data_IF_186906695779
#
_entry.id   IF_186906695779
#
_cell.length_a   1.000
_cell.length_b   1.000
_cell.length_c   1.000
_cell.angle_alpha   90.00
_cell.angle_beta   90.00
_cell.angle_gamma   90.00
#
_symmetry.space_group_name_H-M   'P 1'
#
loop_
_entity.id
_entity.type
_entity.pdbx_description
1 polymer ?
#
# COMPACT_ATOMS: atom_id res chain seq x y z
N UNK A 1 -29.78 10.32 -0.20
CA UNK A 1 -28.33 10.10 -1.71
C UNK A 1 -27.36 10.46 -0.92
N UNK A 2 -26.41 9.52 -1.53
CA UNK A 2 -25.33 9.54 -0.62
C UNK A 2 -24.69 8.07 -0.49
N UNK A 3 -23.67 7.91 -2.22
CA UNK A 3 -23.65 6.60 -2.72
C UNK A 3 -21.84 5.97 -1.66
N UNK A 4 -22.04 5.78 -0.51
CA UNK A 4 -20.78 5.16 -0.06
C UNK A 4 -19.64 3.85 -0.70
N UNK A 5 -20.17 3.33 -2.21
CA UNK A 5 -19.55 2.58 -2.97
C UNK A 5 -18.75 3.31 -3.43
N UNK A 6 -17.35 3.71 -2.79
CA UNK A 6 -16.04 3.91 -3.59
C UNK A 6 -15.19 2.32 -3.57
N UNK A 7 -15.74 1.77 -3.48
CA UNK A 7 -15.55 0.14 -3.04
C UNK A 7 -14.75 -0.59 -4.24
N UNK A 8 -14.42 -0.74 -4.62
CA UNK A 8 -13.58 -2.01 -5.63
C UNK A 8 -14.31 -2.15 -6.37
N UNK A 9 -14.79 -1.46 -7.32
CA UNK A 9 -15.82 -1.80 -8.71
C UNK A 9 -15.06 -2.79 -9.80
N UNK A 10 -15.99 -3.71 -10.32
CA UNK A 10 -15.03 -4.76 -11.54
C UNK A 10 -14.31 -4.11 -12.24
N UNK A 11 -14.97 -2.61 -13.18
CA UNK A 11 -14.72 -1.94 -13.85
C UNK A 11 -13.84 -0.98 -13.73
N UNK A 12 -13.52 -0.44 -12.02
CA UNK A 12 -12.04 0.31 -11.45
C UNK A 12 -10.83 -0.72 -11.62
N UNK A 13 -11.54 -1.79 -10.85
CA UNK A 13 -9.67 -2.81 -11.52
C UNK A 13 -9.38 -2.70 -12.51
N UNK A 14 -10.12 -3.64 -13.06
CA UNK A 14 -9.66 -3.73 -14.54
C UNK A 14 -9.41 -2.74 -15.36
N UNK A 15 -9.47 -0.76 -15.25
CA UNK A 15 -8.65 -0.06 -15.66
C UNK A 15 -7.28 0.07 -14.98
N UNK A 16 -7.26 -0.01 -13.99
CA UNK A 16 -5.90 -0.17 -12.82
C UNK A 16 -5.52 -1.53 -13.28
N UNK A 17 -5.65 -2.37 -13.90
CA UNK A 17 -4.71 -3.25 -14.14
C UNK A 17 -4.32 -3.07 -15.49
N UNK A 18 -5.22 -2.69 -16.32
CA UNK A 18 -5.22 -2.10 -18.17
C UNK A 18 -3.69 -0.64 -17.69
N UNK A 19 -4.26 -0.41 -17.14
CA UNK A 19 -3.07 1.38 -16.59
C UNK A 19 -1.75 0.39 -16.25
N UNK A 20 -1.66 -0.35 -15.39
CA UNK A 20 -0.32 -0.70 -14.82
C UNK A 20 0.18 -2.05 -16.07
N UNK A 21 -0.49 -2.37 -17.24
CA UNK A 21 0.65 -3.10 -18.26
C UNK A 21 0.74 -2.45 -19.20
N UNK A 22 -0.17 -1.06 -19.38
CA UNK A 22 0.42 -0.23 -20.41
C UNK A 22 1.86 0.82 -20.10
N UNK A 23 1.63 1.02 -18.32
CA UNK A 23 2.78 1.48 -17.88
C UNK A 23 3.94 1.12 -18.07
N UNK A 24 4.06 -0.19 -17.40
CA UNK A 24 5.09 -1.17 -18.02
C UNK A 24 5.39 -1.60 -19.11
N UNK A 25 4.31 -1.53 -20.20
CA UNK A 25 5.44 -1.69 -21.41
C UNK A 25 5.91 -0.51 -22.24
N UNK A 26 5.22 0.79 -21.57
CA UNK A 26 5.98 2.31 -21.78
C UNK A 26 7.47 2.23 -21.38
N UNK A 27 7.54 1.80 -19.78
CA UNK A 27 8.68 2.00 -19.17
C UNK A 27 9.97 1.00 -19.69
N UNK A 28 9.31 0.10 -20.51
CA UNK A 28 10.47 -1.04 -21.00
C UNK A 28 10.38 -0.73 -22.72
N UNK A 29 10.05 0.44 -23.57
CA UNK A 29 10.39 0.65 -24.95
C UNK A 29 9.49 -0.04 -25.65
N UNK A 30 8.98 -1.43 -24.82
CA UNK A 30 7.94 -1.98 -26.34
C UNK A 30 6.87 -1.08 -26.92
N UNK A 31 6.46 -1.84 -27.94
CA UNK A 31 5.40 -0.84 -28.54
C UNK A 31 4.29 -2.02 -28.84
N UNK A 32 2.77 -1.22 -28.65
CA UNK A 32 1.86 -2.54 -27.99
C UNK A 32 1.54 -3.20 -29.42
N UNK A 33 2.41 -3.50 -30.81
CA UNK A 33 1.95 -4.29 -31.55
C UNK A 33 2.95 -5.46 -31.64
N UNK A 34 4.52 -5.25 -30.69
CA UNK A 34 5.08 -5.93 -30.79
C UNK A 34 4.65 -6.73 -29.05
N UNK A 35 3.99 -6.41 -28.23
CA UNK A 35 4.02 -6.86 -26.92
C UNK A 35 2.65 -7.53 -27.20
N UNK A 36 1.40 -7.37 -28.01
CA UNK A 36 0.54 -7.78 -28.37
C UNK A 36 1.03 -9.37 -29.46
N UNK A 37 1.45 -9.52 -30.24
CA UNK A 37 2.09 -10.38 -30.95
C UNK A 37 2.98 -11.53 -30.25
N UNK A 38 4.20 -10.55 -29.51
CA UNK A 38 4.59 -11.82 -27.97
C UNK A 38 3.55 -12.63 -27.35
N UNK A 39 2.47 -11.98 -27.34
CA UNK A 39 1.36 -12.49 -26.09
C UNK A 39 0.29 -13.24 -26.79
N UNK A 40 0.57 -13.58 -28.15
CA UNK A 40 -0.48 -14.15 -29.18
C UNK A 40 -1.39 -13.61 -29.34
N UNK A 41 -1.69 -12.30 -29.01
CA UNK A 41 -3.50 -12.11 -29.15
C UNK A 41 -3.34 -11.06 -30.79
N UNK A 42 -4.46 -10.46 -30.61
CA UNK A 42 -4.60 -9.38 -31.33
C UNK A 42 -4.47 -7.80 -31.16
N UNK A 43 -4.07 -7.01 -31.84
CA UNK A 43 -4.16 -5.61 -31.30
C UNK A 43 -4.86 -4.90 -31.06
N UNK A 44 -6.27 -5.36 -31.17
CA UNK A 44 -7.24 -5.16 -30.83
C UNK A 44 -8.13 -5.59 -29.04
N UNK A 45 -7.41 -6.93 -28.95
CA UNK A 45 -7.48 -7.66 -27.94
C UNK A 45 -6.16 -6.67 -26.78
N UNK A 46 -5.39 -6.42 -27.25
CA UNK A 46 -3.88 -6.00 -26.28
C UNK A 46 -4.63 -4.56 -26.27
N UNK A 47 -5.34 -3.75 -27.46
CA UNK A 47 -5.77 -2.42 -26.76
C UNK A 47 -7.02 -2.34 -25.66
N UNK A 48 -7.81 -3.35 -25.71
CA UNK A 48 -9.03 -3.45 -24.99
C UNK A 48 -8.46 -3.71 -23.26
N UNK A 49 -6.91 -5.02 -23.41
CA UNK A 49 -6.48 -4.67 -21.95
C UNK A 49 -5.78 -3.42 -21.48
N UNK A 50 -5.35 -2.77 -22.35
CA UNK A 50 -4.54 -1.26 -21.82
C UNK A 50 -5.96 -0.59 -21.47
N UNK A 51 -6.94 -0.37 -22.01
CA UNK A 51 -7.86 0.36 -21.77
C UNK A 51 -8.61 -0.31 -20.46
N UNK A 52 -8.45 -1.14 -20.08
CA UNK A 52 -8.89 -2.14 -18.81
C UNK A 52 -10.41 -2.72 -18.52
N UNK A 53 -10.79 -2.83 -20.44
CA UNK A 53 -12.39 -3.54 -20.21
C UNK A 53 -12.15 -4.95 -19.52
N UNK A 54 -13.24 -4.66 -18.97
CA UNK A 54 -13.60 -6.00 -17.53
C UNK A 54 -14.02 -7.30 -18.85
N UNK A 55 -14.84 -7.07 -19.71
CA UNK A 55 -14.64 -8.30 -20.51
C UNK A 55 -13.44 -9.07 -20.96
N UNK A 56 -12.53 -8.91 -21.41
CA UNK A 56 -11.11 -9.48 -21.91
C UNK A 56 -11.21 -10.81 -21.05
N UNK A 57 -10.95 -11.86 -21.54
CA UNK A 57 -10.64 -12.90 -21.12
C UNK A 57 -9.09 -13.19 -20.45
N UNK A 58 -9.34 -13.27 -19.39
CA UNK A 58 -7.91 -13.47 -17.61
C UNK A 58 -6.83 -14.36 -18.67
N UNK A 59 -6.90 -15.21 -19.40
CA UNK A 59 -6.13 -15.58 -20.74
C UNK A 59 -5.29 -14.78 -21.03
N UNK A 60 -6.22 -14.11 -22.02
CA UNK A 60 -5.04 -12.58 -22.44
C UNK A 60 -4.76 -11.85 -21.57
N UNK A 61 -4.74 -11.64 -20.60
CA UNK A 61 -4.62 -10.94 -19.45
C UNK A 61 -3.14 -11.37 -19.04
N UNK A 62 -3.22 -12.65 -18.25
CA UNK A 62 -1.95 -13.19 -17.80
C UNK A 62 -1.22 -13.21 -18.97
N UNK A 63 -1.05 -13.73 -20.29
CA UNK A 63 -0.14 -13.82 -21.06
C UNK A 63 0.93 -12.37 -21.70
N UNK A 64 0.00 -11.36 -21.35
CA UNK A 64 -0.08 -9.76 -21.48
C UNK A 64 1.26 -9.59 -20.10
N UNK A 65 0.75 -9.96 -19.16
CA UNK A 65 1.67 -9.78 -17.80
C UNK A 65 3.07 -11.01 -18.28
N UNK A 66 2.67 -11.87 -18.63
CA UNK A 66 3.90 -12.42 -18.56
C UNK A 66 4.55 -12.23 -19.90
N UNK A 67 4.62 -11.95 -21.01
CA UNK A 67 5.53 -11.24 -21.79
C UNK A 67 6.07 -9.92 -21.43
N UNK A 68 5.51 -9.01 -20.58
CA UNK A 68 6.18 -7.88 -19.56
C UNK A 68 6.52 -8.15 -18.55
N UNK A 69 7.07 -9.61 -18.24
CA UNK A 69 7.49 -9.80 -16.98
C UNK A 69 7.20 -9.57 -15.27
N UNK A 70 5.65 -9.34 -15.47
CA UNK A 70 4.61 -9.15 -14.51
C UNK A 70 4.26 -9.92 -14.14
N UNK A 71 4.19 -10.49 -12.70
CA UNK A 71 3.31 -11.39 -11.94
C UNK A 71 2.30 -11.03 -11.40
N UNK A 72 1.08 -12.27 -11.43
CA UNK A 72 -0.16 -11.33 -10.99
C UNK A 72 -0.32 -12.15 -9.61
N UNK A 73 -0.60 -11.56 -8.26
CA UNK A 73 -1.13 -12.32 -7.20
C UNK A 73 -2.20 -11.79 -6.86
N UNK A 74 -3.23 -12.60 -6.51
CA UNK A 74 -4.00 -12.07 -5.28
C UNK A 74 -4.18 -11.91 -3.80
N UNK A 75 -3.93 -10.80 -3.37
CA UNK A 75 -3.42 -10.48 -1.87
C UNK A 75 -4.57 -10.29 -1.50
N UNK A 76 -4.92 -10.58 -0.25
CA UNK A 76 -6.09 -10.60 0.61
C UNK A 76 -5.90 -9.22 1.30
N UNK A 77 -7.58 -8.71 0.88
CA UNK A 77 -7.80 -7.08 0.58
C UNK A 77 -7.43 -6.79 2.21
N UNK A 78 -6.74 -6.03 2.38
CA UNK A 78 -6.40 -5.64 3.64
C UNK A 78 -7.90 -4.80 4.28
N UNK A 79 -8.54 -5.22 5.09
CA UNK A 79 -10.11 -4.29 4.83
C UNK A 79 -9.78 -3.15 5.16
N UNK A 80 -10.43 -2.27 4.61
CA UNK A 80 -10.21 -0.90 4.09
C UNK A 80 -9.59 -0.22 5.53
N UNK A 81 -8.29 -0.16 5.06
CA UNK A 81 -7.53 0.89 5.84
C UNK A 81 -7.87 2.45 5.14
N UNK A 82 -8.96 2.87 6.08
CA UNK A 82 -9.73 4.15 5.64
C UNK A 82 -9.05 5.17 5.99
N UNK A 83 -8.56 5.84 4.81
CA UNK A 83 -7.90 7.32 4.41
C UNK A 83 -6.42 7.85 5.69
N UNK A 84 -5.41 6.99 5.73
CA UNK A 84 -4.01 7.36 6.02
C UNK A 84 -2.97 7.19 5.23
N UNK A 85 -3.65 6.57 3.89
CA UNK A 85 -2.59 6.06 2.93
C UNK A 85 -1.86 7.89 2.03
N UNK A 86 -1.56 8.66 2.94
CA UNK A 86 -0.61 9.77 2.48
C UNK A 86 0.31 9.22 2.96
N UNK A 87 1.80 9.16 3.29
CA UNK A 87 2.13 8.60 1.61
C UNK A 87 3.36 7.53 2.09
N UNK A 88 3.72 6.64 0.94
CA UNK A 88 4.44 5.93 0.16
C UNK A 88 5.32 6.92 0.05
N UNK A 89 5.94 8.01 0.45
CA UNK A 89 6.71 9.14 -0.26
C UNK A 89 7.29 9.83 1.41
N UNK A 90 8.30 9.14 2.02
CA UNK A 90 9.11 10.33 3.02
C UNK A 90 8.31 11.05 3.66
N UNK A 91 7.52 10.31 4.87
CA UNK A 91 6.95 11.42 5.96
C UNK A 91 5.54 10.06 7.14
N UNK A 92 6.55 10.74 8.23
CA UNK A 92 6.07 10.04 8.98
C UNK A 92 4.45 10.55 9.09
N UNK A 93 3.17 9.93 9.44
CA UNK A 93 2.00 10.49 9.59
C UNK A 93 1.98 11.48 11.18
N UNK A 94 1.33 12.96 11.10
CA UNK A 94 0.88 14.00 11.85
C UNK A 94 0.07 13.11 12.67
N UNK A 95 -0.38 12.18 12.37
CA UNK A 95 -1.22 11.79 13.94
C UNK A 95 -1.56 10.24 14.01
N UNK A 96 -0.90 9.43 14.58
CA UNK A 96 -1.01 7.71 15.00
C UNK A 96 -2.18 7.60 15.56
N UNK A 97 -3.34 6.72 15.52
CA UNK A 97 -4.32 6.13 15.63
C UNK A 97 -3.87 5.31 16.62
N UNK A 98 -4.47 5.25 17.66
CA UNK A 98 -4.03 3.97 18.81
C UNK A 98 -4.16 2.61 18.44
N UNK A 99 -5.87 2.50 17.68
CA UNK A 99 -6.67 1.58 17.55
C UNK A 99 -5.96 0.77 16.53
N UNK A 100 -5.08 1.54 15.79
CA UNK A 100 -4.78 0.44 14.61
C UNK A 100 -2.87 0.13 14.96
N UNK A 101 -2.78 0.36 15.97
CA UNK A 101 -0.97 -0.11 16.54
C UNK A 101 -1.53 -1.03 18.08
N UNK A 102 -1.87 -2.11 18.19
CA UNK A 102 -2.33 -2.58 19.79
C UNK A 102 -1.42 -2.79 20.37
N UNK A 103 0.15 -2.64 19.91
CA UNK A 103 0.73 -2.54 21.32
C UNK A 103 1.37 -1.29 21.48
N UNK A 104 1.13 -0.57 20.66
CA UNK A 104 1.63 1.13 21.22
C UNK A 104 -0.04 1.07 21.99
N UNK A 105 -0.78 1.55 21.82
CA UNK A 105 -1.82 1.04 22.61
C UNK A 105 -1.91 0.61 23.99
N UNK A 106 -1.49 -1.00 23.65
CA UNK A 106 -1.31 -1.79 25.76
C UNK A 106 -0.32 -0.59 26.27
N UNK A 107 0.19 -0.12 25.52
CA UNK A 107 1.99 1.08 26.14
C UNK A 107 1.28 2.50 26.39
N UNK A 108 0.24 2.70 25.72
CA UNK A 108 -0.01 3.77 25.82
C UNK A 108 -1.13 4.52 27.35
N UNK A 109 -1.26 3.33 28.18
CA UNK A 109 -2.39 3.27 29.03
C UNK A 109 -1.50 4.40 30.17
N UNK A 110 -0.33 5.36 30.34
CA UNK A 110 -0.29 6.14 31.33
C UNK A 110 -0.42 7.46 30.35
N UNK A 111 -0.67 8.17 29.14
CA UNK A 111 -0.72 9.04 28.59
C UNK A 111 -2.41 9.51 28.46
N UNK A 112 -3.24 9.04 29.30
CA UNK A 112 -4.45 9.41 29.11
C UNK A 112 -5.64 8.29 28.91
N UNK A 113 -6.49 7.88 30.12
CA UNK A 113 -7.51 6.57 29.23
C UNK A 113 -7.83 6.90 28.03
N UNK A 114 -8.55 8.33 27.62
CA UNK A 114 -8.91 8.55 26.50
C UNK A 114 -8.73 9.10 25.31
N UNK A 115 -7.06 9.10 25.22
CA UNK A 115 -6.37 9.71 24.06
C UNK A 115 -6.48 8.37 22.59
N UNK A 116 -7.31 8.86 22.03
CA UNK A 116 -7.60 8.31 20.87
C UNK A 116 -6.51 8.11 19.67
N UNK A 117 -5.53 9.09 19.53
CA UNK A 117 -4.44 9.92 18.47
C UNK A 117 -3.51 10.05 19.69
N UNK A 118 -2.28 9.81 18.87
CA UNK A 118 -1.21 10.31 19.16
C UNK A 118 -0.07 11.12 18.10
N UNK A 119 0.95 12.31 18.74
CA UNK A 119 1.62 12.36 17.68
C UNK A 119 2.90 11.89 17.44
N UNK A 120 3.53 11.50 16.32
CA UNK A 120 4.73 11.21 16.23
C UNK A 120 5.54 10.96 16.99
N UNK A 121 5.91 12.14 17.82
CA UNK A 121 7.04 12.46 19.11
C UNK A 121 6.34 11.82 20.34
N UNK A 122 5.22 11.55 20.67
CA UNK A 122 4.33 11.23 21.71
C UNK A 122 4.42 9.55 21.39
N UNK A 123 4.10 8.89 20.33
CA UNK A 123 4.26 7.50 20.14
C UNK A 123 5.54 7.31 20.22
N UNK A 124 6.49 7.70 19.69
CA UNK A 124 7.98 7.62 20.33
C UNK A 124 8.62 7.77 21.71
N UNK A 125 7.91 8.38 22.23
CA UNK A 125 8.44 8.41 23.99
C UNK A 125 7.63 7.37 24.47
N UNK A 126 6.26 6.74 24.05
CA UNK A 126 5.59 5.95 24.59
C UNK A 126 6.90 4.55 24.20
N UNK A 127 6.84 4.08 22.99
CA UNK A 127 8.34 3.20 22.51
C UNK A 127 9.67 3.40 23.55
N UNK A 128 10.06 4.38 23.73
CA UNK A 128 11.37 4.54 24.17
C UNK A 128 11.19 4.11 25.96
N UNK A 129 9.99 4.46 26.46
CA UNK A 129 10.03 4.69 28.40
C UNK A 129 9.58 2.91 28.26
N UNK A 130 8.66 1.93 27.53
CA UNK A 130 8.04 1.00 27.86
C UNK A 130 8.92 0.24 26.59
N UNK A 131 10.06 0.19 26.34
CA UNK A 131 10.63 -0.72 25.45
C UNK A 131 10.82 -1.85 25.99
N UNK A 132 11.15 -2.03 27.55
CA UNK A 132 11.29 -3.63 28.48
C UNK A 132 10.25 -4.10 28.11
N UNK A 133 8.51 -3.66 28.22
CA UNK A 133 7.56 -4.30 28.24
C UNK A 133 7.41 -4.49 26.34
N UNK A 134 7.75 -3.79 25.45
CA UNK A 134 7.58 -4.25 24.12
C UNK A 134 7.71 -5.99 23.49
N UNK A 135 6.66 -6.73 23.42
CA UNK A 135 6.75 -8.35 23.18
C UNK A 135 7.50 -7.92 21.20
N UNK A 136 8.57 -8.43 20.68
CA UNK A 136 8.57 -8.47 19.61
C UNK A 136 8.46 -9.35 18.92
N UNK A 137 7.70 -10.25 19.25
CA UNK A 137 6.70 -11.59 18.33
C UNK A 137 5.57 -10.73 18.45
N UNK A 138 5.00 -10.12 19.16
CA UNK A 138 3.37 -9.63 18.96
C UNK A 138 3.68 -8.00 17.92
N UNK A 139 4.63 -7.71 17.39
CA UNK A 139 4.71 -6.69 16.53
C UNK A 139 3.89 -7.37 15.40
N UNK A 140 3.17 -6.15 14.65
CA UNK A 140 3.14 -6.47 13.25
C UNK A 140 3.58 -5.84 12.57
N UNK A 141 3.66 -6.22 10.87
CA UNK A 141 4.52 -5.62 9.77
C UNK A 141 3.96 -4.17 9.93
N UNK A 142 3.86 -3.63 10.31
CA UNK A 142 2.48 -2.27 10.57
C UNK A 142 3.07 -1.51 11.68
N UNK A 143 3.79 -2.09 12.54
CA UNK A 143 4.07 -1.56 14.07
C UNK A 143 5.82 -1.10 13.62
N UNK A 144 6.00 -2.61 13.17
CA UNK A 144 7.77 -2.15 12.93
C UNK A 144 8.08 -1.13 11.76
N UNK A 145 7.46 -0.98 10.65
CA UNK A 145 6.58 0.22 9.86
C UNK A 145 7.05 1.47 10.59
N UNK A 146 6.37 1.47 11.52
CA UNK A 146 5.79 2.62 12.20
C UNK A 146 7.16 3.11 13.29
N UNK A 147 7.72 2.12 13.61
CA UNK A 147 8.76 2.12 14.60
C UNK A 147 10.31 2.55 13.95
N UNK A 148 10.70 2.11 13.25
CA UNK A 148 11.19 2.41 11.92
C UNK A 148 11.43 3.90 11.09
N UNK A 149 10.14 4.19 10.63
CA UNK A 149 9.83 5.42 10.63
C UNK A 149 10.58 6.59 11.49
N UNK A 150 9.58 6.27 13.00
CA UNK A 150 9.92 7.43 13.87
C UNK A 150 11.38 7.04 14.47
N UNK A 151 12.24 6.07 14.47
CA UNK A 151 13.76 6.04 14.61
C UNK A 151 14.27 7.17 13.51
N UNK A 152 13.90 6.62 12.00
CA UNK A 152 14.42 7.41 10.93
C UNK A 152 14.66 9.11 11.56
N UNK A 153 13.44 9.71 11.53
CA UNK A 153 12.79 10.74 11.38
C UNK A 153 13.72 11.49 12.62
N UNK A 154 13.39 10.88 13.87
CA UNK A 154 13.65 11.49 15.49
C UNK A 154 15.14 11.08 15.52
N UNK A 155 15.78 9.82 15.35
CA UNK A 155 16.71 9.42 15.47
C UNK A 155 18.02 10.19 15.29
N UNK A 156 18.01 10.53 14.11
CA UNK A 156 19.07 11.88 13.85
C UNK A 156 18.59 13.29 14.16
N UNK A 157 17.85 13.43 15.29
CA UNK A 157 18.43 14.78 15.90
C UNK A 157 18.80 14.37 17.18
N UNK A 158 18.98 12.98 17.72
CA UNK A 158 20.15 12.83 18.85
C UNK A 158 21.73 13.06 18.19
N UNK A 159 21.44 13.65 16.91
CA UNK A 159 23.49 13.52 16.22
C UNK A 159 23.86 15.47 16.17
N UNK A 160 22.63 15.84 16.70
CA UNK A 160 23.02 17.59 16.87
C UNK A 160 23.39 18.33 18.08
N UNK A 161 24.29 17.57 18.66
CA UNK A 161 24.65 18.67 19.48
C UNK A 161 26.38 17.96 20.15
#
# INVERSE_FOLDING_TARGET
MGTHAGALSAAGEARRLGQALRTCRKARGVSATAAAEAAGVSRITWHRLEAGEPGVAWGSLLAAAQVLGLVVDLLPAQAEATDVAAAAGDGLPLRIRLQDYPQLRQLAWQVADDATELSPREALGVYERNWRHVQPAALDARERNLIAALRDVFGSEVLRV
#
